data_IF_636969698487
#
_entry.id   IF_636969698487
#
_cell.length_a   1.000
_cell.length_b   1.000
_cell.length_c   1.000
_cell.angle_alpha   90.00
_cell.angle_beta   90.00
_cell.angle_gamma   90.00
#
_symmetry.space_group_name_H-M   'P 1'
#
loop_
_entity.id
_entity.type
_entity.pdbx_description
1 polymer ?
#
# COMPACT_ATOMS: atom_id res chain seq x y z
N UNK A 1 13.29 6.27 12.55
CA UNK A 1 11.90 6.26 12.37
C UNK A 1 10.93 5.95 11.22
N UNK A 2 10.23 5.24 11.59
CA UNK A 2 9.26 4.34 10.26
C UNK A 2 8.86 5.64 9.77
N UNK A 3 8.95 5.87 8.41
CA UNK A 3 7.63 6.73 7.88
C UNK A 3 6.44 5.80 7.64
N UNK A 4 5.09 6.55 7.38
CA UNK A 4 3.72 5.67 7.43
C UNK A 4 3.29 6.41 5.93
N UNK A 5 3.23 5.35 4.90
CA UNK A 5 2.56 5.62 3.32
C UNK A 5 1.28 5.29 3.61
N UNK A 6 0.38 5.60 2.78
CA UNK A 6 -0.62 4.92 2.55
C UNK A 6 -0.95 4.78 0.82
N UNK A 7 -1.25 3.44 0.37
CA UNK A 7 -1.01 3.15 -1.18
C UNK A 7 -2.56 2.91 -1.14
N UNK A 8 -3.35 3.60 -1.99
CA UNK A 8 -4.02 3.25 -2.36
C UNK A 8 -4.44 3.24 -3.95
N UNK A 9 -5.10 1.52 -4.34
CA UNK A 9 -4.79 1.35 -5.66
C UNK A 9 -5.43 0.06 -5.61
N UNK A 10 -6.47 -0.21 -6.71
CA UNK A 10 -6.98 -1.32 -6.71
C UNK A 10 -6.60 -2.59 -7.76
N UNK A 11 -5.68 -2.45 -7.96
CA UNK A 11 -5.06 -3.50 -8.88
C UNK A 11 -4.20 -4.51 -8.02
N UNK A 12 -4.37 -5.56 -7.54
CA UNK A 12 -3.87 -6.14 -6.34
C UNK A 12 -2.49 -6.44 -6.27
N UNK A 13 -1.97 -6.52 -7.72
CA UNK A 13 -0.76 -7.31 -7.85
C UNK A 13 0.06 -5.92 -7.85
N UNK A 14 -0.74 -4.79 -8.36
CA UNK A 14 0.08 -3.25 -8.53
C UNK A 14 0.12 -3.37 -7.12
N UNK A 15 -0.52 -3.20 -6.25
CA UNK A 15 -0.63 -2.72 -4.45
C UNK A 15 0.81 -3.98 -3.85
N UNK A 16 0.49 -4.80 -4.30
CA UNK A 16 1.61 -5.73 -3.28
C UNK A 16 3.06 -5.44 -3.85
N UNK A 17 3.16 -5.24 -4.91
CA UNK A 17 4.22 -4.86 -5.84
C UNK A 17 4.83 -3.21 -5.10
N UNK A 18 3.93 -2.66 -5.15
CA UNK A 18 4.69 -1.40 -4.33
C UNK A 18 4.82 -1.68 -2.67
N UNK A 19 3.47 -2.35 -1.72
CA UNK A 19 4.14 -2.50 -0.72
C UNK A 19 5.73 -2.98 -0.23
N UNK A 20 5.89 -4.43 -1.53
CA UNK A 20 6.98 -4.67 -0.49
C UNK A 20 8.21 -4.13 -1.31
N UNK A 21 8.18 -3.23 -1.91
CA UNK A 21 9.08 -2.27 -2.22
C UNK A 21 9.25 -1.37 -1.50
N UNK A 22 8.18 -0.38 -0.96
CA UNK A 22 8.48 0.40 0.13
C UNK A 22 8.73 -0.18 1.15
N UNK A 23 8.51 -1.22 1.82
CA UNK A 23 8.74 -1.72 2.90
C UNK A 23 10.59 -2.29 2.89
N UNK A 24 10.95 -2.54 1.89
CA UNK A 24 12.09 -2.77 1.88
C UNK A 24 12.91 -1.51 1.99
N UNK A 25 12.35 -0.43 2.02
CA UNK A 25 12.55 1.36 1.95
C UNK A 25 12.94 1.38 2.98
N UNK A 26 12.21 0.81 4.46
CA UNK A 26 11.95 1.05 5.66
C UNK A 26 10.67 1.76 5.78
N UNK A 27 10.01 1.89 5.02
CA UNK A 27 8.32 2.24 5.13
C UNK A 27 7.48 1.37 6.14
N UNK A 28 6.28 1.98 6.39
CA UNK A 28 5.39 1.48 7.42
C UNK A 28 4.44 1.38 6.52
N UNK A 29 3.94 0.53 5.88
CA UNK A 29 2.69 0.67 4.46
C UNK A 29 1.18 0.35 5.13
N UNK A 30 0.37 0.89 4.71
CA UNK A 30 -1.04 0.53 4.62
C UNK A 30 -2.05 0.44 3.43
N UNK A 31 -2.61 -0.52 3.16
CA UNK A 31 -2.48 -0.56 1.88
C UNK A 31 -4.18 -0.08 2.13
N UNK A 32 -4.86 0.41 1.04
CA UNK A 32 -6.17 0.94 0.54
C UNK A 32 -6.60 0.00 -0.61
N UNK A 33 -7.43 -0.62 -1.02
CA UNK A 33 -8.64 -0.29 -2.40
C UNK A 33 -9.33 0.92 -2.75
N UNK A 34 -9.83 0.73 -3.82
CA UNK A 34 -10.16 2.08 -4.10
C UNK A 34 -11.68 2.07 -3.23
N UNK A 35 -12.02 2.87 -2.67
CA UNK A 35 -13.43 2.84 -1.84
C UNK A 35 -14.41 2.05 -2.18
N UNK A 36 -14.33 2.08 -3.20
CA UNK A 36 -15.73 1.22 -3.78
C UNK A 36 -15.93 -0.20 -2.86
N UNK A 37 -15.51 -0.90 -2.22
CA UNK A 37 -15.13 -2.09 -1.86
C UNK A 37 -16.17 -1.45 -0.11
N UNK A 38 -15.77 -0.15 0.02
CA UNK A 38 -16.29 -0.34 1.28
C UNK A 38 -17.53 -0.51 0.92
N UNK A 39 -18.59 -1.41 0.36
CA UNK A 39 -19.40 -1.66 0.75
C UNK A 39 -19.61 -2.78 1.32
#
# INVERSE_FOLDING_TARGET
MARSVLVVEDDKEIREGVKIYLQSQGYEVFLAADGVEGL
#
